data_IF_414407590843
#
_entry.id   IF_414407590843
#
_cell.length_a   1.000
_cell.length_b   1.000
_cell.length_c   1.000
_cell.angle_alpha   90.00
_cell.angle_beta   90.00
_cell.angle_gamma   90.00
#
_symmetry.space_group_name_H-M   'P 1'
#
loop_
_entity.id
_entity.type
_entity.pdbx_description
1 polymer ?
#
# COMPACT_ATOMS: atom_id res chain seq x y z
N UNK A 1 2.65 -16.61 -6.54
CA UNK A 1 2.49 -15.02 -6.77
C UNK A 1 1.83 -14.73 -5.67
N UNK A 2 2.17 -13.46 -4.47
CA UNK A 2 1.76 -13.02 -3.41
C UNK A 2 -0.06 -12.25 -3.52
N UNK A 3 0.26 -11.53 -4.17
CA UNK A 3 -1.25 -10.48 -4.87
C UNK A 3 -2.11 -11.86 -5.31
N UNK A 4 -2.92 -11.36 -4.77
CA UNK A 4 -4.10 -12.38 -5.39
C UNK A 4 -5.06 -11.62 -6.65
N UNK A 5 -6.04 -12.09 -7.19
CA UNK A 5 -7.16 -11.76 -8.27
C UNK A 5 -8.15 -10.47 -7.28
N UNK A 6 -8.20 -10.98 -6.46
CA UNK A 6 -9.11 -9.91 -5.87
C UNK A 6 -8.45 -8.64 -5.25
N UNK A 7 -7.00 -8.67 -4.97
CA UNK A 7 -6.48 -7.77 -4.77
C UNK A 7 -6.63 -6.89 -6.09
N UNK A 8 -5.95 -7.15 -7.47
CA UNK A 8 -5.95 -6.36 -8.66
C UNK A 8 -7.71 -6.16 -9.01
N UNK A 9 -8.23 -7.12 -8.53
CA UNK A 9 -9.92 -5.96 -8.84
C UNK A 9 -10.36 -4.89 -8.01
N UNK A 10 -9.83 -5.08 -6.78
CA UNK A 10 -9.79 -4.06 -5.88
C UNK A 10 -8.95 -2.67 -6.27
N UNK A 11 -8.00 -2.82 -6.53
CA UNK A 11 -7.26 -1.85 -6.97
C UNK A 11 -8.22 -0.81 -8.37
N UNK A 12 -8.40 -1.33 -9.06
CA UNK A 12 -9.42 -1.00 -10.36
C UNK A 12 -10.27 0.26 -9.98
N UNK A 13 -10.68 -0.07 -8.98
CA UNK A 13 -12.07 0.99 -8.45
C UNK A 13 -10.81 2.17 -7.39
N UNK A 14 -10.42 3.16 -8.51
CA UNK A 14 -9.71 4.22 -8.38
C UNK A 14 -10.15 4.88 -7.18
N UNK A 15 -11.35 5.41 -6.96
CA UNK A 15 -11.59 6.27 -5.42
C UNK A 15 -11.65 5.21 -4.36
N UNK A 16 -11.37 4.13 -4.17
CA UNK A 16 -11.12 3.27 -3.16
C UNK A 16 -9.70 3.92 -2.20
N UNK A 17 -9.68 3.43 -0.58
CA UNK A 17 -9.03 4.15 0.03
C UNK A 17 -8.35 3.02 0.28
N UNK A 18 -6.88 3.12 0.58
CA UNK A 18 -5.56 1.93 0.77
C UNK A 18 -5.35 3.02 2.20
N UNK A 19 -5.14 1.89 3.10
CA UNK A 19 -5.03 2.23 4.64
C UNK A 19 -3.44 1.22 4.81
N UNK A 20 -2.69 2.20 5.64
CA UNK A 20 -1.39 1.97 5.53
C UNK A 20 -0.82 2.04 6.86
N UNK A 21 -0.66 0.45 8.03
CA UNK A 21 -0.72 0.58 9.35
C UNK A 21 0.93 0.31 9.66
N UNK A 22 1.25 1.33 10.38
CA UNK A 22 3.02 1.05 11.13
C UNK A 22 2.99 1.16 12.72
N UNK A 23 3.87 0.27 12.72
CA UNK A 23 3.93 0.35 14.06
C UNK A 23 5.38 1.67 14.70
N UNK A 24 5.12 2.35 15.90
CA UNK A 24 6.25 3.11 16.72
C UNK A 24 6.70 2.72 17.57
N UNK A 25 7.95 3.65 18.16
CA UNK A 25 8.40 2.57 18.83
C UNK A 25 7.86 2.48 20.77
N UNK A 26 6.78 3.05 20.40
CA UNK A 26 6.07 3.22 21.54
C UNK A 26 4.97 1.92 21.56
N UNK A 27 5.12 1.16 20.56
CA UNK A 27 4.13 -0.23 20.30
C UNK A 27 2.70 0.20 19.51
N UNK A 28 2.18 1.54 19.44
CA UNK A 28 1.27 2.44 19.37
C UNK A 28 1.04 2.05 17.75
N UNK A 29 -0.42 1.49 17.15
CA UNK A 29 0.03 1.70 15.80
C UNK A 29 -0.39 3.23 15.59
N UNK A 30 0.15 3.55 14.00
CA UNK A 30 -0.70 4.46 13.14
C UNK A 30 -1.04 3.84 11.47
N UNK A 31 -2.03 4.67 11.39
CA UNK A 31 -2.66 4.65 10.08
C UNK A 31 -2.84 5.53 9.27
N UNK A 32 -1.96 5.63 8.01
CA UNK A 32 -2.31 6.84 7.01
C UNK A 32 -3.21 6.36 5.76
N UNK A 33 -3.35 6.70 5.07
CA UNK A 33 -4.19 6.50 3.83
C UNK A 33 -4.15 7.38 2.96
N UNK A 34 -3.81 6.80 1.49
CA UNK A 34 -3.93 6.75 0.21
C UNK A 34 -5.26 6.78 -0.57
N UNK A 35 -4.52 6.25 -2.01
CA UNK A 35 -5.92 5.78 -3.06
C UNK A 35 -5.35 4.99 -3.96
N UNK A 36 -6.28 4.27 -4.42
CA UNK A 36 -6.20 3.13 -5.36
C UNK A 36 -5.75 3.39 -7.01
N UNK A 37 -6.08 4.54 -7.08
CA UNK A 37 -5.56 5.39 -8.02
C UNK A 37 -3.88 6.35 -7.74
N UNK A 38 -3.27 6.12 -6.74
CA UNK A 38 -1.89 5.98 -6.68
C UNK A 38 -0.86 5.03 -6.71
N UNK A 39 -1.90 3.62 -6.66
CA UNK A 39 -0.65 2.54 -6.58
C UNK A 39 -0.49 2.22 -7.96
N UNK A 40 1.55 1.73 -7.76
CA UNK A 40 2.18 1.63 -8.97
C UNK A 40 2.33 0.53 -8.65
N UNK A 41 2.15 -1.34 -9.46
CA UNK A 41 2.47 -2.44 -8.89
C UNK A 41 3.66 -2.92 -9.95
N UNK A 42 4.81 -3.23 -9.59
CA UNK A 42 6.03 -3.65 -10.31
C UNK A 42 5.09 -4.91 -10.64
N UNK A 43 6.12 -5.69 -11.81
CA UNK A 43 6.45 -6.70 -12.49
C UNK A 43 6.89 -7.79 -11.14
N UNK A 44 7.21 -7.43 -10.40
CA UNK A 44 7.95 -8.38 -9.28
C UNK A 44 7.12 -7.98 -8.08
N UNK A 45 5.91 -7.66 -7.76
CA UNK A 45 4.87 -7.84 -7.25
C UNK A 45 5.05 -6.51 -5.65
N UNK A 46 5.99 -5.71 -6.15
CA UNK A 46 6.24 -4.43 -5.10
C UNK A 46 5.08 -3.67 -5.46
N UNK A 47 4.48 -3.30 -4.59
CA UNK A 47 3.20 -2.37 -4.48
C UNK A 47 4.11 -0.58 -3.85
N UNK A 48 4.11 0.50 -4.97
CA UNK A 48 4.45 1.51 -4.79
C UNK A 48 3.74 2.76 -4.44
N UNK A 49 3.85 3.25 -3.41
CA UNK A 49 3.15 4.46 -2.72
C UNK A 49 3.82 5.86 -2.96
N UNK A 50 2.91 6.38 -3.78
CA UNK A 50 3.96 7.70 -3.79
C UNK A 50 3.47 8.85 -2.41
N UNK A 51 4.70 9.47 -1.77
CA UNK A 51 4.63 9.92 -0.42
C UNK A 51 5.07 11.66 -0.53
N UNK A 52 4.07 12.40 -0.16
CA UNK A 52 4.57 13.39 -0.21
C UNK A 52 4.42 14.24 1.86
N UNK A 53 3.12 13.74 2.60
CA UNK A 53 3.47 13.45 3.74
C UNK A 53 3.50 11.87 4.06
N UNK A 54 3.17 10.96 4.98
CA UNK A 54 3.62 9.72 5.11
C UNK A 54 4.92 10.10 6.49
N UNK A 55 5.36 11.30 6.93
CA UNK A 55 6.38 11.25 8.05
C UNK A 55 6.10 10.82 8.99
N UNK A 56 5.07 9.94 9.58
CA UNK A 56 5.04 9.36 10.76
C UNK A 56 5.44 7.73 10.45
N UNK A 57 4.79 7.44 9.08
CA UNK A 57 5.20 6.02 8.72
C UNK A 57 6.30 5.53 8.36
N UNK A 58 6.92 6.58 7.79
CA UNK A 58 8.18 6.52 7.57
C UNK A 58 9.44 6.49 8.94
N UNK A 59 9.13 7.14 9.50
CA UNK A 59 10.07 7.16 10.73
C UNK A 59 9.66 5.63 11.60
N UNK A 60 8.37 5.28 11.50
CA UNK A 60 7.98 4.00 12.57
C UNK A 60 8.75 2.90 11.51
N UNK A 61 8.73 2.67 10.16
CA UNK A 61 9.27 1.80 8.84
C UNK A 61 10.93 1.71 9.06
N UNK A 62 11.41 2.94 9.92
CA UNK A 62 12.96 2.83 9.95
C UNK A 62 13.66 1.97 11.40
N UNK A 63 12.80 1.87 12.25
CA UNK A 63 12.78 0.76 13.17
C UNK A 63 12.04 -0.30 13.55
N UNK A 64 10.55 0.07 12.83
CA UNK A 64 9.78 -1.79 12.57
C UNK A 64 9.73 -1.35 10.97
N UNK A 65 10.09 -2.23 10.60
CA UNK A 65 9.44 -2.20 8.75
C UNK A 65 8.52 -2.76 8.41
N UNK A 66 8.27 -3.91 9.04
CA UNK A 66 6.81 -4.60 9.23
C UNK A 66 5.48 -3.94 9.37
N UNK A 67 4.56 -3.88 8.16
CA UNK A 67 3.96 -3.00 8.33
C UNK A 67 2.48 -3.31 7.53
N UNK A 68 1.39 -3.25 7.16
CA UNK A 68 0.09 -3.69 6.95
C UNK A 68 -0.33 -3.14 5.97
N UNK A 69 -1.12 -3.46 5.01
CA UNK A 69 -1.70 -2.55 3.88
C UNK A 69 -3.58 -3.62 4.04
N UNK A 70 -4.66 -2.37 4.06
CA UNK A 70 -5.89 -2.90 3.27
C UNK A 70 -6.08 -2.35 2.14
N UNK A 71 -6.98 -2.82 1.10
CA UNK A 71 -7.37 -2.21 0.27
C UNK A 71 -9.03 -2.83 -0.17
N UNK A 72 -9.58 -2.07 -0.56
CA UNK A 72 -11.04 -2.77 -1.00
C UNK A 72 -11.88 -1.75 -1.73
N UNK A 73 -12.88 -2.14 -2.02
CA UNK A 73 -14.20 -1.99 -3.16
C UNK A 73 -15.17 -2.17 -2.98
N UNK A 74 -16.31 -1.56 -2.78
CA UNK A 74 -17.35 -1.91 -3.10
C UNK A 74 -18.19 -2.50 -4.15
N UNK A 75 -17.25 -2.27 -4.83
CA UNK A 75 -17.93 -2.69 -6.17
C UNK A 75 -17.53 -3.98 -6.79
N UNK A 76 -16.89 -4.59 -5.84
CA UNK A 76 -16.03 -5.89 -6.08
C UNK A 76 -16.79 -7.26 -4.70
N UNK A 77 -17.05 -8.02 -6.04
CA UNK A 77 -18.03 -9.39 -5.57
C UNK A 77 -17.61 -10.23 -4.17
N UNK A 78 -17.69 -9.80 -2.94
CA UNK A 78 -17.09 -10.50 -1.94
C UNK A 78 -18.07 -11.89 -1.65
N UNK A 79 -17.40 -12.49 -0.07
CA UNK A 79 -17.68 -13.61 0.22
C UNK A 79 -19.44 -13.45 0.55
N UNK A 80 -20.02 -12.50 0.98
CA UNK A 80 -21.04 -12.41 1.77
C UNK A 80 -21.94 -11.10 1.29
N UNK A 81 -21.66 -10.94 -0.14
CA UNK A 81 -22.33 -9.94 -0.58
C UNK A 81 -21.40 -8.95 -1.68
N UNK A 82 -21.79 -7.97 -2.14
CA UNK A 82 -20.87 -7.00 -2.79
C UNK A 82 -20.09 -5.88 -1.56
N UNK A 83 -19.33 -6.09 -2.61
CA UNK A 83 -18.04 -5.29 -1.39
C UNK A 83 -16.58 -6.42 -1.03
N UNK A 84 -15.57 -5.79 -0.74
CA UNK A 84 -14.40 -6.94 -0.24
C UNK A 84 -13.21 -6.15 -0.29
N UNK A 85 -12.17 -6.85 -0.18
CA UNK A 85 -10.79 -6.11 -0.08
C UNK A 85 -9.64 -7.55 0.54
N UNK A 86 -8.68 -6.78 0.53
CA UNK A 86 -7.43 -7.84 1.30
C UNK A 86 -6.62 -6.82 1.77
N UNK A 87 -6.09 -7.76 2.91
CA UNK A 87 -5.35 -7.59 4.44
C UNK A 87 -3.89 -7.68 3.59
N UNK A 88 -2.96 -7.28 3.85
CA UNK A 88 -1.81 -7.33 3.00
C UNK A 88 -1.14 -7.33 4.27
N UNK A 89 0.48 -8.19 4.49
CA UNK A 89 1.67 -7.97 5.36
C UNK A 89 2.42 -7.57 5.01
N UNK A 90 3.47 -7.36 4.98
CA UNK A 90 5.03 -7.18 4.31
C UNK A 90 5.83 -6.10 5.30
N UNK A 91 6.85 -5.48 4.25
CA UNK A 91 7.82 -4.51 4.80
C UNK A 91 8.00 -3.27 4.04
N UNK A 92 7.70 -2.54 4.46
CA UNK A 92 8.28 -1.03 3.84
C UNK A 92 9.55 -0.17 3.88
N UNK A 93 9.91 0.07 3.17
CA UNK A 93 11.34 0.97 3.03
C UNK A 93 10.89 2.49 2.18
N UNK A 94 11.51 3.45 2.49
CA UNK A 94 11.46 4.77 1.75
C UNK A 94 12.62 5.12 1.14
N UNK A 95 12.42 5.67 -0.34
CA UNK A 95 13.40 5.95 -1.01
C UNK A 95 13.39 7.48 -1.76
N UNK A 96 14.20 8.40 -1.90
CA UNK A 96 14.03 9.78 -2.22
C UNK A 96 14.63 9.79 -3.63
N UNK A 97 15.28 9.04 -3.93
CA UNK A 97 16.24 8.69 -5.70
C UNK A 97 15.86 7.51 -5.91
N UNK A 98 15.98 7.35 -7.12
CA UNK A 98 16.55 5.58 -7.71
C UNK A 98 15.22 5.51 -8.36
N UNK A 99 15.58 4.34 -9.76
CA UNK A 99 14.45 3.69 -10.48
C UNK A 99 12.98 4.35 -10.26
N UNK A 100 12.41 3.70 -8.51
CA UNK A 100 11.38 3.14 -8.53
C UNK A 100 10.74 4.69 -7.98
N UNK A 101 11.79 5.08 -7.16
CA UNK A 101 11.05 6.48 -7.23
C UNK A 101 10.57 7.81 -8.11
N UNK A 102 11.79 7.68 -9.18
CA UNK A 102 11.38 8.14 -10.58
C UNK A 102 10.33 7.55 -10.98
N UNK A 103 9.95 6.53 -11.51
CA UNK A 103 8.79 5.31 -11.79
C UNK A 103 7.57 6.34 -11.39
N UNK A 104 7.67 6.60 -9.88
CA UNK A 104 6.61 7.02 -9.30
C UNK A 104 6.47 8.93 -9.63
N UNK A 105 7.68 9.42 -9.32
CA UNK A 105 7.42 11.09 -9.96
C UNK A 105 7.67 11.06 -11.24
N UNK A 106 7.75 10.63 -12.44
CA UNK A 106 7.01 10.55 -13.57
C UNK A 106 5.68 10.27 -13.65
N UNK A 107 5.10 10.15 -13.12
CA UNK A 107 3.50 10.14 -13.26
C UNK A 107 2.86 10.86 -12.22
N UNK A 108 3.21 10.94 -10.77
CA UNK A 108 2.84 11.62 -10.03
C UNK A 108 4.13 12.57 -9.29
N UNK A 109 4.15 13.82 -10.32
CA UNK A 109 4.60 15.05 -9.93
C UNK A 109 4.78 15.66 -8.29
N UNK A 110 3.73 15.36 -7.31
CA UNK A 110 3.70 15.49 -5.93
C UNK A 110 4.65 14.91 -5.20
N UNK A 111 5.01 13.42 -5.16
CA UNK A 111 5.63 12.66 -4.53
C UNK A 111 7.44 12.86 -4.61
N UNK A 112 7.66 13.17 -3.24
CA UNK A 112 8.88 13.75 -2.93
C UNK A 112 9.99 12.49 -2.48
N UNK A 113 9.43 11.63 -2.28
CA UNK A 113 9.51 9.67 -1.92
C UNK A 113 8.38 8.77 -1.97
N UNK A 114 9.12 7.08 -2.28
CA UNK A 114 8.69 6.69 -2.33
C UNK A 114 8.11 5.25 -1.47
N UNK A 115 7.35 5.46 -1.16
CA UNK A 115 7.24 3.65 -0.13
C UNK A 115 6.78 2.55 -1.02
N UNK A 116 7.79 1.86 -0.55
CA UNK A 116 8.52 0.48 -0.97
C UNK A 116 7.69 -0.71 -0.47
N UNK A 117 6.45 -1.05 -1.13
CA UNK A 117 5.98 -2.13 0.18
C UNK A 117 6.22 -3.45 -0.83
N UNK A 118 7.13 -4.35 0.22
CA UNK A 118 7.60 -5.96 -0.41
C UNK A 118 6.21 -6.92 0.54
N UNK A 119 5.34 -7.19 -0.54
CA UNK A 119 4.22 -8.28 0.43
C UNK A 119 4.64 -9.62 0.37
N UNK A 120 4.27 -10.27 1.85
CA UNK A 120 4.58 -11.20 2.04
C UNK A 120 3.35 -12.06 2.02
N UNK A 121 2.17 -11.60 2.28
CA UNK A 121 1.00 -12.05 2.52
C UNK A 121 0.12 -11.53 1.79
N UNK A 122 -1.43 -11.69 1.41
CA UNK A 122 -2.37 -11.43 0.76
C UNK A 122 -3.66 -12.17 0.74
N UNK A 123 -4.57 -11.33 1.79
CA UNK A 123 -5.71 -12.59 1.95
C UNK A 123 -7.19 -11.68 1.93
N UNK A 124 -7.89 -12.18 1.25
CA UNK A 124 -9.48 -11.41 1.22
C UNK A 124 -9.77 -11.39 2.67
N UNK A 125 -10.70 -10.32 2.65
CA UNK A 125 -10.93 -10.13 3.99
C UNK A 125 -12.65 -10.41 4.36
N UNK A 126 -13.75 -10.11 3.42
CA UNK A 126 -14.43 -10.17 3.17
C UNK A 126 -15.24 -11.04 1.96
#
# INVERSE_FOLDING_TARGET
MILNEIFHECIKDLGGIVSVASTGTDGKPHIANTWNKYLIITEDEKILIPCFGFRKTEKNAETQPYVEIVVGSDKVQGKMGMGTGCLLSGTAKFEKDGALFNLVHDKLKFANRVLIFTPESCKQTI
#
